data_IF_793933054397
#
_entry.id   IF_793933054397
#
_cell.length_a   1.000
_cell.length_b   1.000
_cell.length_c   1.000
_cell.angle_alpha   90.00
_cell.angle_beta   90.00
_cell.angle_gamma   90.00
#
_symmetry.space_group_name_H-M   'P 1'
#
loop_
_entity.id
_entity.type
_entity.pdbx_description
1 polymer ?
#
# COMPACT_ATOMS: atom_id res chain seq x y z
N UNK A 1 67.06 5.14 63.64
CA UNK A 1 65.40 5.06 64.04
C UNK A 1 64.46 4.90 62.87
N UNK A 2 65.30 4.63 61.87
CA UNK A 2 64.06 5.52 60.90
C UNK A 2 63.14 4.43 59.96
N UNK A 3 61.88 4.21 60.61
CA UNK A 3 60.49 3.97 59.94
C UNK A 3 60.23 4.03 58.40
N UNK A 4 60.85 3.10 57.18
CA UNK A 4 60.07 3.01 56.23
C UNK A 4 58.89 2.76 55.88
N UNK A 5 57.54 3.84 55.42
CA UNK A 5 56.51 3.23 55.57
C UNK A 5 56.36 2.78 53.91
N UNK A 6 55.36 1.88 53.69
CA UNK A 6 55.20 1.22 52.15
C UNK A 6 54.00 1.81 52.06
N UNK A 7 53.69 2.15 51.01
CA UNK A 7 52.43 2.81 50.30
C UNK A 7 52.06 1.69 49.36
N UNK A 8 50.97 0.94 49.42
CA UNK A 8 50.40 -0.20 48.02
C UNK A 8 49.79 1.00 47.37
N UNK A 9 50.08 1.11 46.42
CA UNK A 9 49.27 1.31 45.70
C UNK A 9 48.38 0.51 44.37
N UNK A 10 47.16 0.06 45.03
CA UNK A 10 46.20 -0.63 44.38
C UNK A 10 45.39 -0.21 42.99
N UNK A 11 46.26 -1.13 41.99
CA UNK A 11 45.92 -0.51 40.72
C UNK A 11 44.88 -0.92 40.18
N UNK A 12 43.04 -0.68 40.23
CA UNK A 12 42.08 -1.00 39.65
C UNK A 12 41.86 -1.55 38.39
N UNK A 13 42.35 -2.07 37.57
CA UNK A 13 42.25 -2.88 35.93
C UNK A 13 40.38 -2.05 35.68
N UNK A 14 40.29 -1.46 35.12
CA UNK A 14 38.50 -1.29 34.55
C UNK A 14 38.90 -2.11 33.50
N UNK A 15 38.42 -3.36 33.06
CA UNK A 15 37.95 -3.88 32.30
C UNK A 15 36.78 -3.63 31.55
N UNK A 16 37.11 -2.36 30.59
CA UNK A 16 35.95 -2.08 29.79
C UNK A 16 35.61 -3.42 28.90
N UNK A 17 34.25 -4.06 29.18
CA UNK A 17 33.61 -5.25 28.38
C UNK A 17 33.41 -4.32 27.35
N UNK A 18 33.71 -4.04 26.13
CA UNK A 18 33.10 -3.75 24.44
C UNK A 18 32.17 -5.14 24.54
N UNK A 19 30.89 -4.76 24.50
CA UNK A 19 29.99 -5.91 23.98
C UNK A 19 30.74 -5.37 22.44
N UNK A 20 31.25 -6.18 21.71
CA UNK A 20 31.16 -6.46 20.55
C UNK A 20 29.65 -6.61 19.79
N UNK A 21 29.34 -5.63 19.12
CA UNK A 21 28.35 -6.24 18.56
C UNK A 21 28.43 -6.61 16.95
N UNK A 22 28.04 -8.17 17.47
CA UNK A 22 28.20 -9.31 16.27
C UNK A 22 27.61 -8.56 15.34
N UNK A 23 27.81 -8.36 14.15
CA UNK A 23 27.23 -8.03 12.85
C UNK A 23 25.96 -8.61 12.46
N UNK A 24 24.97 -7.50 12.44
CA UNK A 24 23.73 -7.85 12.79
C UNK A 24 23.78 -8.39 11.39
N UNK A 25 24.20 -8.31 10.33
CA UNK A 25 23.79 -8.44 8.83
C UNK A 25 23.28 -7.34 8.28
N UNK A 26 22.70 -7.90 6.87
CA UNK A 26 22.04 -6.94 6.50
C UNK A 26 21.18 -7.08 5.29
N UNK A 27 19.62 -6.71 5.14
CA UNK A 27 18.43 -6.59 4.21
C UNK A 27 18.92 -5.67 3.13
N UNK A 28 18.73 -7.24 2.01
CA UNK A 28 18.68 -6.18 0.59
C UNK A 28 17.15 -6.35 0.14
N UNK A 29 16.99 -4.96 0.02
CA UNK A 29 15.22 -5.02 0.04
C UNK A 29 15.59 -4.79 -1.77
N UNK A 30 13.94 -4.77 -2.26
CA UNK A 30 13.60 -4.53 -3.41
C UNK A 30 12.47 -4.07 -3.47
N UNK A 31 12.49 -2.56 -3.71
CA UNK A 31 11.16 -1.69 -3.10
C UNK A 31 10.54 -1.06 -4.52
N UNK A 32 9.01 -1.41 -4.91
CA UNK A 32 8.07 -0.62 -5.32
C UNK A 32 7.76 0.78 -4.51
N UNK A 33 7.86 0.90 -3.47
CA UNK A 33 7.05 2.02 -2.54
C UNK A 33 8.06 3.61 -2.74
N UNK A 34 7.83 4.01 -3.63
CA UNK A 34 7.98 5.53 -3.98
C UNK A 34 7.65 6.78 -2.87
N UNK A 35 7.56 6.13 -1.79
CA UNK A 35 7.91 7.58 -0.59
C UNK A 35 8.88 7.62 0.59
N UNK A 36 9.87 9.08 0.35
CA UNK A 36 10.63 9.45 0.46
C UNK A 36 10.11 9.32 2.43
N UNK A 37 9.49 9.21 2.87
CA UNK A 37 9.29 8.82 4.01
C UNK A 37 9.35 7.37 4.44
N UNK A 38 9.65 6.79 3.95
CA UNK A 38 10.03 5.14 4.37
C UNK A 38 11.50 5.34 5.06
N UNK A 39 12.07 5.64 4.07
CA UNK A 39 13.10 5.97 5.32
C UNK A 39 13.43 5.87 6.77
N UNK A 40 12.75 6.62 7.43
CA UNK A 40 12.45 6.59 8.72
C UNK A 40 11.83 4.82 9.37
N UNK A 41 11.43 4.36 8.63
CA UNK A 41 10.87 3.11 8.82
C UNK A 41 12.03 2.11 8.75
N UNK A 42 12.77 2.31 7.83
CA UNK A 42 14.26 1.40 7.28
C UNK A 42 15.11 1.89 8.60
N UNK A 43 15.79 2.86 8.86
CA UNK A 43 15.83 3.48 10.15
C UNK A 43 15.68 3.10 11.48
N UNK A 44 14.70 3.38 11.52
CA UNK A 44 14.24 2.32 12.83
C UNK A 44 14.27 1.22 13.09
N UNK A 45 14.15 0.31 11.27
CA UNK A 45 14.29 -1.13 12.07
C UNK A 45 16.23 -1.04 12.24
N UNK A 46 16.46 -0.68 11.52
CA UNK A 46 18.43 -0.72 12.00
C UNK A 46 18.71 -0.43 13.56
N UNK A 47 17.75 0.68 13.96
CA UNK A 47 18.36 0.90 15.48
C UNK A 47 18.06 -0.06 16.38
N UNK A 48 16.65 -0.65 15.72
CA UNK A 48 15.97 -1.90 16.73
C UNK A 48 16.83 -3.02 16.96
N UNK A 49 17.48 -2.96 15.57
CA UNK A 49 17.64 -4.69 15.31
C UNK A 49 19.37 -4.67 15.07
N UNK A 50 19.72 -3.86 14.19
CA UNK A 50 21.56 -3.47 14.45
C UNK A 50 21.06 -3.77 13.03
N UNK A 51 20.31 -4.69 12.28
CA UNK A 51 20.32 -4.97 10.79
C UNK A 51 20.21 -4.06 9.66
N UNK A 52 21.34 -3.97 8.97
CA UNK A 52 21.10 -2.50 7.69
C UNK A 52 20.12 -2.92 6.31
N UNK A 53 19.37 -1.39 6.20
CA UNK A 53 18.90 -1.89 5.00
C UNK A 53 19.55 -1.84 3.91
N UNK A 54 19.34 -2.59 2.70
CA UNK A 54 20.09 -1.67 1.43
C UNK A 54 18.49 -1.94 0.55
N UNK A 55 18.72 -0.80 -0.01
CA UNK A 55 17.26 -0.51 -0.92
C UNK A 55 17.74 -0.44 -2.41
N UNK A 56 16.99 -1.49 -3.14
CA UNK A 56 16.94 -1.06 -4.96
C UNK A 56 15.30 -0.31 -4.79
N UNK A 57 15.52 0.44 -5.42
CA UNK A 57 13.76 1.22 -6.14
C UNK A 57 14.05 0.99 -7.52
N UNK A 58 12.69 0.48 -7.74
CA UNK A 58 11.77 0.44 -9.37
C UNK A 58 10.46 0.47 -8.92
N UNK A 59 9.64 1.08 -9.96
CA UNK A 59 8.47 0.50 -10.19
C UNK A 59 8.09 -1.07 -10.10
N UNK A 60 6.97 -1.58 -9.95
CA UNK A 60 6.53 -3.03 -9.26
C UNK A 60 6.41 -3.86 -10.66
N UNK A 61 6.64 -3.46 -11.91
CA UNK A 61 7.00 -4.10 -12.73
C UNK A 61 8.59 -4.55 -13.07
N UNK A 62 9.21 -3.25 -13.01
CA UNK A 62 10.38 -3.55 -13.41
C UNK A 62 11.12 -4.10 -11.83
N UNK A 63 10.52 -4.49 -10.90
CA UNK A 63 10.92 -5.37 -9.62
C UNK A 63 10.58 -6.49 -10.12
N UNK A 64 9.57 -6.64 -10.74
CA UNK A 64 9.25 -9.01 -11.05
C UNK A 64 10.27 -8.66 -12.36
N UNK A 65 10.47 -7.95 -13.11
CA UNK A 65 11.27 -8.43 -14.08
C UNK A 65 12.74 -8.50 -13.89
N UNK A 66 13.34 -7.50 -12.88
CA UNK A 66 14.55 -7.82 -12.69
C UNK A 66 14.74 -9.35 -11.68
N UNK A 67 13.73 -9.55 -10.40
CA UNK A 67 13.84 -10.75 -9.79
C UNK A 67 13.84 -12.00 -10.93
N UNK A 68 12.75 -12.33 -12.19
CA UNK A 68 13.09 -12.98 -13.32
C UNK A 68 14.47 -13.00 -14.23
N UNK A 69 14.65 -11.79 -14.02
CA UNK A 69 16.52 -11.96 -14.69
C UNK A 69 16.98 -12.32 -14.27
N UNK A 70 17.58 -11.94 -12.68
CA UNK A 70 18.45 -12.64 -11.88
C UNK A 70 18.30 -13.42 -11.05
N UNK A 71 17.18 -14.30 -11.47
CA UNK A 71 16.84 -15.77 -10.94
C UNK A 71 17.43 -16.15 -9.60
N UNK A 72 18.15 -17.28 -9.73
CA UNK A 72 19.03 -18.13 -8.40
C UNK A 72 19.92 -16.56 -8.06
N UNK A 73 20.39 -15.93 -8.81
CA UNK A 73 21.61 -15.26 -8.08
C UNK A 73 21.44 -13.79 -7.66
N UNK A 74 19.95 -13.77 -7.70
CA UNK A 74 19.24 -12.62 -6.51
C UNK A 74 19.80 -12.23 -5.55
N UNK A 75 20.75 -11.23 -5.49
CA UNK A 75 20.62 -11.19 -4.17
C UNK A 75 19.65 -9.93 -3.13
N UNK A 76 18.09 -10.10 -3.60
CA UNK A 76 17.34 -10.17 -3.32
C UNK A 76 16.91 -10.78 -2.00
N UNK A 77 16.81 -10.27 -0.66
CA UNK A 77 15.84 -10.76 0.57
C UNK A 77 14.32 -10.61 0.88
N UNK A 78 14.13 -9.20 0.69
CA UNK A 78 12.90 -8.75 0.66
C UNK A 78 12.07 -7.93 -0.57
N UNK A 79 11.06 -8.22 -0.62
CA UNK A 79 9.93 -7.45 -1.77
C UNK A 79 8.92 -6.80 -1.32
N UNK A 80 9.07 -5.39 -1.49
CA UNK A 80 7.86 -4.76 -0.81
C UNK A 80 7.05 -4.05 -2.86
N UNK A 81 6.00 -4.32 -2.93
CA UNK A 81 4.88 -3.79 -3.68
C UNK A 81 4.08 -3.17 -2.86
N UNK A 82 3.22 -2.64 -4.22
CA UNK A 82 2.38 -1.40 -3.65
C UNK A 82 0.95 -1.48 -4.13
N UNK A 83 0.73 -2.62 -4.70
CA UNK A 83 -0.52 -3.30 -5.66
C UNK A 83 -0.62 -4.52 -5.38
N UNK A 84 -2.12 -5.25 -4.96
CA UNK A 84 -2.68 -6.24 -4.89
C UNK A 84 -2.15 -7.03 -5.94
N UNK A 85 -2.50 -6.63 -7.33
CA UNK A 85 -2.09 -7.42 -8.79
C UNK A 85 -0.39 -7.87 -8.56
N UNK A 86 0.32 -6.81 -8.46
CA UNK A 86 1.91 -7.22 -8.55
C UNK A 86 2.02 -8.19 -7.67
N UNK A 87 1.79 -8.16 -6.15
CA UNK A 87 1.66 -9.44 -5.38
C UNK A 87 1.03 -10.68 -6.05
N UNK A 88 -0.05 -10.78 -6.16
CA UNK A 88 -0.55 -11.73 -6.95
C UNK A 88 0.38 -12.54 -8.31
N UNK A 89 0.64 -11.01 -8.89
CA UNK A 89 1.70 -11.70 -10.30
C UNK A 89 2.90 -12.40 -9.54
N UNK A 90 3.28 -11.92 -8.74
CA UNK A 90 4.97 -12.56 -7.93
C UNK A 90 4.70 -13.69 -7.24
N UNK A 91 3.51 -13.61 -6.59
CA UNK A 91 3.45 -15.29 -6.25
C UNK A 91 3.29 -16.20 -7.65
N UNK A 92 2.06 -16.06 -8.51
CA UNK A 92 1.86 -16.91 -9.60
C UNK A 92 3.01 -17.11 -10.30
N UNK A 93 4.06 -16.34 -10.29
CA UNK A 93 4.84 -16.48 -11.51
C UNK A 93 6.17 -17.22 -10.56
N UNK A 94 6.15 -17.25 -9.24
CA UNK A 94 6.84 -17.91 -8.10
C UNK A 94 8.31 -17.70 -7.51
N UNK A 95 8.45 -15.79 -7.90
CA UNK A 95 8.97 -14.77 -7.56
C UNK A 95 9.30 -15.31 -5.73
N UNK A 96 8.05 -15.72 -5.10
CA UNK A 96 8.03 -14.97 -3.42
C UNK A 96 8.13 -16.87 -2.80
N UNK A 97 9.01 -17.00 -1.71
CA UNK A 97 9.06 -17.64 -0.74
C UNK A 97 8.09 -18.17 0.28
N UNK A 98 7.54 -18.75 0.17
CA UNK A 98 5.75 -19.02 1.22
C UNK A 98 7.13 -19.06 2.63
N UNK A 99 6.31 -18.43 3.54
CA UNK A 99 6.80 -18.56 5.41
C UNK A 99 5.83 -19.03 6.09
N UNK A 100 6.22 -19.39 7.28
CA UNK A 100 5.55 -19.46 8.22
C UNK A 100 6.05 -18.38 9.77
N UNK A 101 5.03 -17.62 9.36
CA UNK A 101 5.56 -16.40 11.11
C UNK A 101 4.11 -16.13 11.72
N UNK A 102 4.07 -16.63 12.81
CA UNK A 102 2.81 -16.85 13.94
C UNK A 102 2.80 -15.18 14.11
N UNK A 103 3.68 -14.80 13.67
CA UNK A 103 3.55 -12.62 14.40
C UNK A 103 3.24 -12.16 13.13
N UNK A 104 2.93 -12.45 12.32
CA UNK A 104 2.68 -11.90 11.09
C UNK A 104 0.85 -12.58 10.97
N UNK A 105 0.66 -13.60 10.83
CA UNK A 105 -0.19 -14.43 10.53
C UNK A 105 -1.47 -13.74 11.83
N UNK A 106 -0.57 -13.44 13.00
CA UNK A 106 -1.52 -13.43 13.93
C UNK A 106 -2.17 -12.05 13.73
N UNK A 107 -1.00 -10.93 13.47
CA UNK A 107 -1.31 -9.47 13.16
C UNK A 107 -1.83 -8.96 12.29
N UNK A 108 -1.84 -9.77 10.93
CA UNK A 108 -2.24 -9.35 9.44
C UNK A 108 -3.53 -9.93 9.13
N UNK A 109 -4.66 -9.45 8.81
CA UNK A 109 -5.90 -10.31 8.78
C UNK A 109 -5.90 -11.40 7.23
N UNK A 110 -6.81 -12.37 7.28
CA UNK A 110 -6.41 -13.43 6.10
C UNK A 110 -7.12 -12.76 4.75
N UNK A 111 -7.73 -12.07 4.89
CA UNK A 111 -7.97 -11.47 3.54
C UNK A 111 -7.18 -10.46 2.89
N UNK A 112 -6.16 -9.95 3.57
CA UNK A 112 -5.09 -9.19 3.59
C UNK A 112 -3.17 -9.94 3.28
N UNK A 113 -3.95 -11.21 3.25
CA UNK A 113 -2.35 -11.91 3.07
C UNK A 113 -2.60 -13.45 1.81
N UNK A 114 -1.67 -13.76 1.42
CA UNK A 114 -1.84 -15.07 -0.09
C UNK A 114 -2.69 -15.61 0.95
N UNK A 115 -3.07 -16.69 -0.02
CA UNK A 115 -3.70 -18.11 0.40
C UNK A 115 -2.63 -18.78 0.82
N UNK A 116 -2.76 -19.50 2.14
CA UNK A 116 -1.84 -20.62 1.90
C UNK A 116 -1.48 -21.43 0.86
N UNK A 117 0.22 -22.03 0.62
CA UNK A 117 0.60 -22.68 0.02
C UNK A 117 0.42 -24.06 0.54
N UNK A 118 0.57 -25.12 -0.02
CA UNK A 118 0.73 -26.41 0.22
C UNK A 118 1.21 -26.99 1.67
N UNK A 119 2.25 -26.21 1.74
CA UNK A 119 2.62 -26.42 3.14
C UNK A 119 2.12 -26.16 4.18
N UNK A 120 1.27 -24.85 4.09
CA UNK A 120 0.70 -24.28 4.78
C UNK A 120 1.15 -22.61 5.16
N UNK A 121 2.69 -22.27 4.02
CA UNK A 121 3.24 -20.87 4.10
C UNK A 121 2.52 -19.85 3.71
N UNK A 122 2.61 -18.80 4.27
CA UNK A 122 2.01 -17.74 3.06
C UNK A 122 2.78 -16.95 2.53
N UNK A 123 2.50 -16.28 1.11
CA UNK A 123 3.88 -16.42 0.17
C UNK A 123 3.74 -14.61 0.47
N UNK A 124 3.14 -14.02 0.77
CA UNK A 124 2.92 -12.43 1.08
C UNK A 124 2.01 -11.79 2.16
N UNK A 125 2.11 -10.59 2.58
CA UNK A 125 1.61 -10.03 3.54
C UNK A 125 0.80 -8.91 3.47
N UNK A 126 0.34 -8.18 3.43
CA UNK A 126 -0.46 -6.83 3.15
C UNK A 126 -0.01 -6.01 4.86
N UNK A 127 0.69 -4.58 4.56
CA UNK A 127 1.60 -4.09 5.22
C UNK A 127 1.01 -2.65 5.90
N UNK A 128 0.70 -2.32 4.47
CA UNK A 128 -0.45 -0.77 4.35
C UNK A 128 -1.71 -1.63 4.20
N UNK A 129 -2.86 -0.46 4.21
CA UNK A 129 -3.93 -0.44 2.88
C UNK A 129 -4.36 0.95 2.46
N UNK A 130 -5.28 1.15 1.30
CA UNK A 130 -5.44 2.29 0.98
C UNK A 130 -6.70 2.37 0.61
N UNK A 131 -8.13 3.48 0.83
CA UNK A 131 -9.10 3.31 0.34
C UNK A 131 -9.08 3.29 -1.11
N UNK A 132 -10.31 3.31 -2.31
CA UNK A 132 -9.82 3.96 -3.51
C UNK A 132 -11.62 4.73 -3.40
N UNK A 133 -11.14 6.05 -3.10
CA UNK A 133 -12.79 6.77 -2.88
C UNK A 133 -13.05 7.18 -4.04
N UNK A 134 -14.39 7.80 -4.07
CA UNK A 134 -15.08 8.67 -5.15
C UNK A 134 -14.50 10.81 -4.69
N UNK A 135 -13.86 11.21 -5.42
CA UNK A 135 -13.64 12.56 -4.81
C UNK A 135 -14.59 13.35 -5.85
N UNK A 136 -15.39 14.50 -5.42
CA UNK A 136 -16.63 15.01 -6.42
C UNK A 136 -16.13 16.96 -6.20
N UNK A 137 -16.79 17.31 -6.22
CA UNK A 137 -16.73 19.08 -6.70
C UNK A 137 -17.99 19.11 -5.75
N UNK A 138 -17.84 19.53 -4.46
CA UNK A 138 -18.60 20.06 -3.39
C UNK A 138 -19.63 21.25 -3.92
N UNK A 139 -19.57 22.02 -5.22
CA UNK A 139 -20.63 22.39 -5.53
C UNK A 139 -21.11 22.17 -6.72
N UNK A 140 -20.69 21.03 -7.47
CA UNK A 140 -21.44 20.69 -8.61
C UNK A 140 -22.38 19.34 -8.36
N UNK A 141 -21.63 18.77 -7.65
CA UNK A 141 -22.47 17.25 -6.77
C UNK A 141 -22.82 17.03 -5.55
N UNK A 142 -23.62 16.79 -5.45
CA UNK A 142 -23.92 16.24 -3.66
C UNK A 142 -23.84 14.55 -3.72
N UNK A 143 -23.34 14.62 -2.35
CA UNK A 143 -22.33 13.53 -2.14
C UNK A 143 -23.31 12.23 -2.50
N UNK A 144 -24.80 12.41 -2.00
CA UNK A 144 -25.84 10.69 -2.23
C UNK A 144 -25.66 10.27 -3.65
N UNK A 145 -25.64 11.49 -4.58
CA UNK A 145 -25.07 10.92 -6.16
C UNK A 145 -24.20 9.81 -6.17
N UNK A 146 -23.28 9.76 -5.48
CA UNK A 146 -21.73 9.20 -5.63
C UNK A 146 -21.65 7.89 -4.51
N UNK A 147 -22.47 7.80 -4.31
CA UNK A 147 -22.88 6.52 -2.68
C UNK A 147 -21.89 5.24 -3.15
N UNK A 148 -21.56 5.03 -4.22
CA UNK A 148 -21.64 3.26 -5.05
C UNK A 148 -20.88 3.71 -5.98
N UNK A 149 -19.40 2.70 -6.52
CA UNK A 149 -18.49 2.44 -7.68
C UNK A 149 -19.93 2.62 -9.15
N UNK A 150 -20.78 1.51 -8.69
CA UNK A 150 -21.86 1.37 -9.68
C UNK A 150 -21.96 2.80 -10.55
N UNK A 151 -22.53 3.75 -9.78
CA UNK A 151 -22.84 4.59 -9.53
C UNK A 151 -22.27 5.57 -11.09
N UNK A 152 -21.00 5.70 -10.83
CA UNK A 152 -20.26 5.74 -11.63
C UNK A 152 -20.78 5.79 -13.35
N UNK A 153 -21.44 5.01 -13.17
CA UNK A 153 -21.37 4.44 -14.82
C UNK A 153 -23.12 4.80 -15.39
N UNK A 154 -23.82 5.20 -14.37
CA UNK A 154 -25.09 6.37 -14.55
C UNK A 154 -24.96 7.31 -15.94
N UNK A 155 -25.24 7.53 -17.05
CA UNK A 155 -25.69 8.55 -18.18
C UNK A 155 -25.91 9.92 -17.36
N UNK A 156 -26.62 9.97 -16.04
CA UNK A 156 -26.40 11.52 -15.62
C UNK A 156 -24.92 12.12 -15.27
N UNK A 157 -24.06 11.31 -15.52
CA UNK A 157 -22.39 11.96 -15.35
C UNK A 157 -21.89 11.81 -16.65
N UNK A 158 -22.38 11.83 -17.83
CA UNK A 158 -21.62 12.15 -18.82
C UNK A 158 -21.12 13.19 -19.07
N UNK A 159 -19.53 13.20 -19.59
CA UNK A 159 -18.65 14.19 -19.34
C UNK A 159 -18.31 15.05 -17.92
N UNK A 160 -18.19 14.01 -17.24
CA UNK A 160 -18.33 14.72 -16.17
C UNK A 160 -16.70 13.96 -15.09
N UNK A 161 -16.72 12.58 -15.16
CA UNK A 161 -15.68 12.16 -14.78
C UNK A 161 -14.35 12.12 -15.31
N UNK A 162 -13.34 12.01 -14.02
CA UNK A 162 -11.77 12.40 -14.34
C UNK A 162 -11.48 10.91 -13.64
N UNK A 163 -10.35 10.28 -14.16
CA UNK A 163 -9.58 8.98 -13.79
C UNK A 163 -8.14 8.50 -14.20
N UNK A 164 -7.51 8.16 -14.18
CA UNK A 164 -6.27 7.87 -14.59
C UNK A 164 -6.07 6.31 -15.53
N UNK A 165 -5.44 6.47 -16.30
CA UNK A 165 -5.45 5.04 -16.98
C UNK A 165 -6.19 4.15 -16.72
N UNK A 166 -6.64 3.59 -17.61
CA UNK A 166 -7.80 2.08 -17.45
C UNK A 166 -6.87 0.69 -16.69
N UNK A 167 -5.44 0.46 -17.63
CA UNK A 167 -4.52 -0.04 -17.19
C UNK A 167 -3.65 0.07 -15.76
N UNK A 168 -4.04 1.64 -14.94
CA UNK A 168 -3.02 1.14 -14.00
C UNK A 168 -3.30 0.17 -13.01
N UNK A 169 -2.74 0.13 -12.35
CA UNK A 169 -2.71 -1.05 -10.97
C UNK A 169 -3.64 -0.95 -10.39
N UNK A 170 -4.24 0.60 -9.55
CA UNK A 170 -5.04 0.96 -9.13
C UNK A 170 -6.75 0.94 -9.17
N UNK A 171 -6.59 1.32 -10.65
CA UNK A 171 -7.83 0.39 -11.81
C UNK A 171 -8.08 -0.96 -11.85
N UNK A 172 -6.98 -1.20 -12.22
CA UNK A 172 -7.08 -3.07 -12.56
C UNK A 172 -7.32 -3.57 -10.68
N UNK A 173 -7.04 -3.06 -10.39
CA UNK A 173 -7.62 -3.58 -8.81
C UNK A 173 -8.49 -3.35 -8.47
N UNK A 174 -9.18 -2.29 -8.57
CA UNK A 174 -11.00 -2.05 -8.36
C UNK A 174 -11.70 -2.45 -9.29
N UNK A 175 -11.11 -2.40 -10.24
CA UNK A 175 -11.80 -3.42 -11.94
C UNK A 175 -12.65 -4.80 -11.72
N UNK A 176 -11.27 -5.26 -10.82
CA UNK A 176 -10.76 -6.91 -10.34
C UNK A 176 -11.83 -7.22 -9.31
N UNK A 177 -12.03 -5.87 -8.23
CA UNK A 177 -12.89 -6.41 -7.25
C UNK A 177 -14.50 -6.14 -7.54
N UNK A 178 -14.82 -5.16 -8.76
CA UNK A 178 -16.03 -5.19 -9.12
C UNK A 178 -16.50 -6.62 -9.91
N UNK A 179 -15.27 -7.02 -10.50
CA UNK A 179 -15.60 -8.40 -11.34
C UNK A 179 -16.16 -9.30 -10.10
N UNK A 180 -15.62 -9.24 -9.04
CA UNK A 180 -16.29 -10.23 -7.92
C UNK A 180 -17.43 -10.33 -7.22
N UNK A 181 -17.70 -8.76 -7.34
CA UNK A 181 -18.69 -7.95 -6.39
C UNK A 181 -19.83 -8.85 -7.55
N UNK A 182 -20.27 -8.27 -8.46
CA UNK A 182 -21.15 -8.30 -10.06
C UNK A 182 -20.96 -9.45 -11.16
N UNK A 183 -20.06 -9.77 -11.07
CA UNK A 183 -19.76 -10.77 -11.96
C UNK A 183 -18.98 -10.21 -13.37
N UNK A 184 -18.36 -10.42 -14.32
CA UNK A 184 -17.89 -10.32 -15.51
C UNK A 184 -18.58 -9.80 -16.65
N UNK A 185 -20.01 -9.82 -16.65
CA UNK A 185 -20.85 -9.13 -18.02
C UNK A 185 -21.38 -7.93 -17.31
N UNK A 186 -21.58 -7.14 -16.16
CA UNK A 186 -21.90 -6.33 -15.67
C UNK A 186 -20.79 -5.63 -14.82
N UNK A 187 -19.34 -5.96 -14.70
CA UNK A 187 -18.49 -5.53 -14.69
C UNK A 187 -18.06 -4.68 -15.95
N UNK A 188 -18.11 -5.72 -17.22
CA UNK A 188 -17.82 -4.72 -18.52
C UNK A 188 -18.88 -3.81 -19.34
N UNK A 189 -19.93 -3.94 -18.62
CA UNK A 189 -21.14 -3.16 -19.06
C UNK A 189 -20.87 -1.58 -18.40
N UNK A 190 -20.26 -1.77 -16.84
CA UNK A 190 -19.94 -0.98 -16.32
C UNK A 190 -19.02 -0.03 -16.00
N UNK A 191 -18.03 -0.94 -16.74
CA UNK A 191 -16.52 0.01 -17.33
C UNK A 191 -17.17 0.61 -18.58
N UNK A 192 -17.75 0.21 -19.49
CA UNK A 192 -18.18 0.53 -21.24
C UNK A 192 -19.26 2.25 -20.46
N UNK A 193 -19.69 1.91 -19.49
CA UNK A 193 -20.71 3.27 -18.94
C UNK A 193 -19.77 4.19 -18.31
N UNK A 194 -18.94 3.88 -17.44
CA UNK A 194 -17.64 4.65 -17.20
C UNK A 194 -16.84 5.46 -17.92
N UNK A 195 -16.47 4.56 -19.43
CA UNK A 195 -15.89 5.03 -20.23
C UNK A 195 -16.64 6.47 -20.86
N UNK A 196 -17.97 5.87 -21.25
CA UNK A 196 -18.97 7.24 -21.76
C UNK A 196 -19.04 8.15 -21.17
N UNK A 197 -18.78 8.38 -19.57
CA UNK A 197 -19.04 9.74 -18.53
C UNK A 197 -17.77 9.99 -18.83
N UNK A 198 -16.76 10.05 -19.19
CA UNK A 198 -15.23 10.52 -19.12
C UNK A 198 -15.60 12.21 -19.32
N UNK A 199 -15.62 13.07 -19.10
CA UNK A 199 -15.22 14.28 -19.40
C UNK A 199 -13.88 14.54 -20.05
N UNK A 200 -12.10 13.72 -20.35
CA UNK A 200 -11.76 13.52 -21.91
C UNK A 200 -10.79 12.32 -21.40
N UNK A 201 -10.11 12.13 -22.37
CA UNK A 201 -9.30 10.93 -22.22
C UNK A 201 -8.54 10.74 -20.58
N UNK A 202 -8.30 9.45 -20.53
CA UNK A 202 -7.25 9.40 -19.23
C UNK A 202 -5.88 10.04 -19.39
N UNK A 203 -5.76 10.75 -18.25
CA UNK A 203 -4.35 11.22 -18.00
C UNK A 203 -3.42 11.59 -16.60
N UNK A 204 -2.60 11.63 -15.98
CA UNK A 204 -2.12 11.69 -14.77
C UNK A 204 -2.34 11.00 -13.94
N UNK A 205 -1.99 11.37 -12.93
CA UNK A 205 -2.20 10.34 -11.18
C UNK A 205 -3.06 10.79 -10.86
N UNK A 206 -3.28 10.40 -9.55
CA UNK A 206 -4.74 10.50 -8.91
C UNK A 206 -4.48 11.87 -8.48
N UNK A 207 -3.45 12.48 -7.96
CA UNK A 207 -3.56 14.11 -7.98
C UNK A 207 -3.98 15.12 -8.21
N UNK A 208 -3.65 14.49 -10.07
CA UNK A 208 -4.18 15.42 -11.02
C UNK A 208 -5.58 14.85 -11.07
N UNK A 209 -6.13 14.03 -11.36
CA UNK A 209 -7.77 13.62 -10.77
C UNK A 209 -8.40 14.64 -9.89
N UNK A 210 -7.76 14.88 -8.96
CA UNK A 210 -8.39 15.45 -7.49
C UNK A 210 -8.10 17.33 -8.26
N UNK A 211 -6.81 17.71 -8.70
CA UNK A 211 -6.80 18.73 -8.77
C UNK A 211 -7.87 19.22 -10.30
N UNK A 212 -8.36 18.44 -11.20
CA UNK A 212 -8.85 18.58 -12.24
C UNK A 212 -10.83 18.56 -11.89
N UNK A 213 -10.98 18.03 -10.40
CA UNK A 213 -12.38 18.35 -9.66
C UNK A 213 -12.64 19.61 -8.91
N UNK A 214 -11.23 19.79 -8.49
CA UNK A 214 -11.40 21.18 -7.70
C UNK A 214 -11.15 22.62 -8.55
N UNK A 215 -10.74 22.12 -10.03
CA UNK A 215 -10.60 23.35 -11.17
C UNK A 215 -12.17 23.27 -12.12
N UNK A 216 -12.86 22.29 -11.69
CA UNK A 216 -14.03 22.21 -12.34
C UNK A 216 -14.01 21.92 -13.44
N UNK A 217 -12.87 20.96 -14.43
CA UNK A 217 -12.57 20.30 -15.44
C UNK A 217 -13.42 19.22 -15.79
N UNK A 218 -13.78 18.31 -14.21
CA UNK A 218 -14.39 17.10 -13.80
C UNK A 218 -14.96 17.40 -12.82
N UNK A 219 -16.14 16.85 -12.58
CA UNK A 219 -17.10 16.88 -11.54
C UNK A 219 -16.82 15.83 -10.58
N UNK A 220 -16.50 14.78 -10.88
CA UNK A 220 -16.44 13.57 -10.48
C UNK A 220 -14.52 12.84 -10.50
N UNK A 221 -13.79 12.20 -9.75
CA UNK A 221 -12.91 10.88 -9.86
C UNK A 221 -12.91 10.51 -8.71
N UNK A 222 -12.15 9.51 -8.98
CA UNK A 222 -11.73 8.00 -8.61
C UNK A 222 -10.17 8.38 -7.84
N UNK A 223 -9.87 8.11 -6.78
CA UNK A 223 -8.72 8.45 -6.66
C UNK A 223 -7.91 7.74 -5.07
N UNK A 224 -6.80 6.79 -4.71
CA UNK A 224 -6.56 6.51 -3.72
C UNK A 224 -6.07 7.99 -2.36
N UNK A 225 -6.80 7.21 -1.26
CA UNK A 225 -7.25 8.24 -0.35
C UNK A 225 -6.42 8.99 0.33
N UNK A 226 -5.29 8.60 0.34
CA UNK A 226 -3.66 8.93 0.92
C UNK A 226 -3.58 10.21 0.13
N UNK A 227 -3.39 10.30 -1.40
CA UNK A 227 -3.27 12.00 -2.31
C UNK A 227 -4.47 12.97 -1.54
N UNK A 228 -5.55 12.57 -1.55
CA UNK A 228 -6.34 13.85 -0.89
C UNK A 228 -6.03 13.64 0.70
N UNK A 229 -5.40 12.92 1.55
CA UNK A 229 -5.01 13.36 2.78
C UNK A 229 -4.03 13.89 2.73
N UNK A 230 -2.92 13.89 1.57
CA UNK A 230 -1.19 14.46 1.72
C UNK A 230 -2.07 16.01 1.34
N UNK A 231 -2.84 15.87 0.86
CA UNK A 231 -2.87 17.64 0.25
C UNK A 231 -3.55 18.73 1.55
N UNK A 232 -4.65 17.78 2.59
CA UNK A 232 -5.03 18.00 3.77
C UNK A 232 -4.18 18.21 4.73
N UNK A 233 -2.97 17.75 4.59
CA UNK A 233 -1.99 18.18 5.34
C UNK A 233 -0.69 18.91 4.66
N UNK A 234 -0.90 19.38 3.91
CA UNK A 234 0.36 19.98 3.00
C UNK A 234 0.61 21.29 3.42
N UNK A 235 1.83 22.30 3.62
CA UNK A 235 2.14 22.84 3.88
C UNK A 235 2.18 24.14 2.74
N UNK A 236 1.03 23.67 1.38
CA UNK A 236 1.59 24.52 0.92
C UNK A 236 0.09 25.02 0.29
N UNK A 237 -0.09 26.43 0.25
CA UNK A 237 -1.73 26.75 0.41
C UNK A 237 -2.13 26.18 -0.97
N UNK A 238 -2.08 25.98 -2.03
CA UNK A 238 -2.48 25.25 -3.45
C UNK A 238 -3.14 24.02 -3.28
N UNK A 239 -2.81 23.03 -2.27
CA UNK A 239 -2.96 22.11 -2.05
C UNK A 239 -3.65 21.79 -1.35
N UNK A 240 -3.97 23.04 0.27
CA UNK A 240 -5.02 23.20 1.12
C UNK A 240 -6.02 23.73 0.04
N UNK A 241 -5.80 24.84 -0.55
CA UNK A 241 -7.06 25.50 -1.48
C UNK A 241 -7.69 24.04 -2.23
N UNK A 242 -7.09 23.20 -2.98
CA UNK A 242 -7.93 21.93 -3.87
C UNK A 242 -8.45 21.24 -2.97
N UNK A 243 -8.06 20.61 -1.66
CA UNK A 243 -8.46 19.97 -0.33
C UNK A 243 -9.62 20.75 -0.22
N UNK A 244 -10.26 21.93 0.14
CA UNK A 244 -11.32 22.57 0.25
C UNK A 244 -12.21 22.42 -0.61
N UNK A 245 -11.88 22.43 -2.23
CA UNK A 245 -13.12 22.44 -3.10
C UNK A 245 -13.45 21.17 -3.29
N UNK A 246 -13.18 20.03 -2.65
CA UNK A 246 -13.27 18.62 -2.96
C UNK A 246 -14.12 17.78 -2.11
N UNK A 247 -14.97 17.13 -2.17
CA UNK A 247 -15.87 16.54 -1.02
C UNK A 247 -15.18 14.53 -1.32
N UNK A 248 -15.28 13.94 -0.27
CA UNK A 248 -15.09 12.77 -0.62
C UNK A 248 -16.08 11.26 -0.09
N UNK A 249 -16.17 10.53 -1.17
CA UNK A 249 -17.11 9.54 -0.61
C UNK A 249 -16.33 7.87 -0.50
N UNK A 250 -16.70 7.38 0.93
CA UNK A 250 -15.87 5.82 0.77
C UNK A 250 -17.54 4.90 0.06
N UNK A 251 -17.15 4.48 -1.09
CA UNK A 251 -18.41 4.23 -1.40
C UNK A 251 -18.92 2.88 -1.05
N UNK A 252 -19.98 2.43 -1.30
CA UNK A 252 -20.75 0.76 -1.34
C UNK A 252 -20.88 0.54 0.24
N UNK A 253 -21.10 1.85 1.31
CA UNK A 253 -21.40 1.67 2.86
C UNK A 253 -22.20 0.97 2.99
N UNK A 254 -23.79 1.47 2.19
CA UNK A 254 -24.92 0.15 2.62
C UNK A 254 -24.81 -1.35 1.47
N UNK A 255 -23.36 -1.55 0.84
CA UNK A 255 -23.68 -2.91 0.40
C UNK A 255 -22.31 -3.93 1.04
N UNK A 256 -21.40 -3.71 0.06
CA UNK A 256 -20.37 -4.66 0.45
C UNK A 256 -18.62 -4.21 0.93
N UNK A 257 -19.05 -2.44 0.70
CA UNK A 257 -18.09 -1.71 1.48
C UNK A 257 -16.91 -1.14 0.44
N UNK A 258 -15.99 -0.24 0.64
CA UNK A 258 -15.30 0.17 0.08
C UNK A 258 -14.02 -0.41 -0.16
N UNK A 259 -13.23 -0.55 -1.69
CA UNK A 259 -12.31 -1.36 -2.14
C UNK A 259 -11.15 -0.99 -1.15
N UNK A 260 -10.69 -1.55 -1.01
CA UNK A 260 -9.09 -1.67 -0.06
C UNK A 260 -7.88 -2.36 -0.73
N UNK A 261 -7.17 -0.89 -1.39
CA UNK A 261 -6.13 -2.14 -1.94
C UNK A 261 -4.71 -2.29 -0.96
N UNK A 262 -3.46 -2.29 -1.08
CA UNK A 262 -2.45 -2.45 -0.45
C UNK A 262 -1.24 -2.29 -1.01
N UNK A 263 -0.28 -2.14 0.30
CA UNK A 263 1.22 -2.72 -0.11
C UNK A 263 1.63 -3.67 0.96
N UNK A 264 2.28 -4.63 0.08
CA UNK A 264 2.71 -5.79 1.16
C UNK A 264 4.13 -6.11 0.82
N UNK A 265 4.44 -7.04 1.48
CA UNK A 265 5.76 -7.67 1.74
C UNK A 265 5.84 -9.01 0.80
N UNK A 266 6.76 -9.62 0.55
CA UNK A 266 7.17 -10.81 0.19
C UNK A 266 8.76 -11.49 0.40
N UNK A 267 9.04 -12.61 1.02
CA UNK A 267 10.13 -12.69 0.65
C UNK A 267 10.96 -13.52 -0.25
N UNK A 268 11.83 -12.70 -0.99
CA UNK A 268 12.60 -13.33 -2.31
C UNK A 268 12.91 -15.06 -2.12
N UNK A 269 12.51 -15.59 -2.92
CA UNK A 269 12.36 -16.91 -3.61
C UNK A 269 13.61 -17.63 -3.33
N UNK A 270 15.29 -16.59 -3.55
CA UNK A 270 16.31 -17.22 -3.53
C UNK A 270 16.91 -16.42 -2.68
N UNK A 271 16.14 -15.84 -1.65
CA UNK A 271 16.93 -15.51 -0.52
C UNK A 271 17.98 -16.44 0.40
N UNK A 272 19.15 -16.33 0.89
CA UNK A 272 19.75 -16.84 1.82
C UNK A 272 19.92 -16.21 3.55
N UNK A 273 19.06 -15.47 3.29
CA UNK A 273 18.78 -14.49 4.32
C UNK A 273 17.93 -14.31 5.05
N UNK A 274 16.84 -15.65 5.13
CA UNK A 274 15.63 -15.45 5.55
C UNK A 274 15.06 -15.29 6.97
N UNK A 275 16.35 -15.12 7.74
CA UNK A 275 16.10 -14.88 8.87
C UNK A 275 15.66 -13.98 9.31
N UNK A 276 16.37 -12.79 9.18
CA UNK A 276 16.73 -11.60 8.69
C UNK A 276 15.74 -10.93 7.76
N UNK A 277 15.44 -11.26 6.60
CA UNK A 277 14.40 -11.17 6.41
C UNK A 277 12.75 -11.03 6.83
N UNK A 278 12.82 -12.29 7.41
CA UNK A 278 11.50 -12.36 8.31
C UNK A 278 11.59 -11.22 9.07
N UNK A 279 12.15 -11.13 9.91
CA UNK A 279 12.27 -9.80 11.16
C UNK A 279 11.95 -8.44 10.23
N UNK A 280 12.60 -8.52 8.94
CA UNK A 280 12.21 -7.49 8.30
C UNK A 280 10.40 -7.04 8.34
N UNK A 281 10.04 -8.42 7.77
CA UNK A 281 8.54 -8.37 7.63
C UNK A 281 7.86 -8.10 9.35
N UNK A 282 7.80 -8.74 10.04
CA UNK A 282 7.70 -8.73 11.13
C UNK A 282 7.41 -6.83 12.04
N UNK A 283 8.67 -6.39 11.42
CA UNK A 283 9.03 -5.14 11.88
C UNK A 283 8.18 -4.08 11.42
N UNK A 284 8.13 -4.62 10.35
CA UNK A 284 6.87 -3.66 9.56
C UNK A 284 5.29 -4.06 9.43
N UNK A 285 4.98 -5.14 10.77
CA UNK A 285 3.74 -5.13 10.88
C UNK A 285 3.51 -4.94 12.52
N UNK A 286 4.74 -4.20 12.80
CA UNK A 286 4.74 -3.99 14.58
C UNK A 286 3.76 -2.49 14.44
N UNK A 287 3.35 -2.55 16.00
CA UNK A 287 2.46 -1.30 15.90
C UNK A 287 3.18 -0.03 15.87
N UNK A 288 4.81 0.39 15.90
CA UNK A 288 5.51 1.36 15.66
C UNK A 288 5.78 1.91 14.20
N UNK A 289 5.87 0.45 13.43
CA UNK A 289 5.76 0.58 11.97
C UNK A 289 4.36 0.67 11.02
N UNK A 290 3.40 0.55 12.03
CA UNK A 290 2.21 0.33 11.39
C UNK A 290 1.55 2.09 12.02
N UNK A 291 1.89 2.38 12.65
CA UNK A 291 1.43 3.85 12.87
C UNK A 291 2.25 4.81 12.30
N UNK A 292 3.35 4.37 11.68
CA UNK A 292 4.37 5.34 11.02
C UNK A 292 4.10 5.52 9.62
N UNK A 293 3.00 4.38 9.05
CA UNK A 293 2.44 4.09 7.87
C UNK A 293 1.10 5.36 7.74
N UNK A 294 0.41 4.88 8.66
CA UNK A 294 -0.43 6.31 8.88
C UNK A 294 -0.24 7.23 9.20
N UNK A 295 0.75 7.81 9.76
CA UNK A 295 0.70 9.46 9.91
C UNK A 295 1.69 9.62 8.84
N UNK A 296 3.21 9.03 8.49
CA UNK A 296 3.97 9.32 7.85
C UNK A 296 3.58 9.67 5.97
N UNK A 297 2.51 8.31 5.57
CA UNK A 297 2.30 7.62 4.62
C UNK A 297 0.75 8.45 4.43
N UNK A 298 -0.28 8.66 5.01
CA UNK A 298 -1.30 8.73 5.30
C UNK A 298 -2.33 7.39 4.85
N UNK A 299 -1.65 6.07 4.70
CA UNK A 299 -2.22 4.82 4.62
C UNK A 299 -2.93 4.17 6.29
N UNK A 300 -4.07 3.52 5.63
CA UNK A 300 -4.36 3.02 6.69
C UNK A 300 -3.21 1.57 7.35
N UNK A 301 -3.26 1.14 8.28
CA UNK A 301 -3.27 0.22 8.91
C UNK A 301 -3.13 -1.05 8.44
N UNK A 302 -2.25 -2.27 8.30
CA UNK A 302 -3.19 -3.60 7.99
C UNK A 302 -3.01 -4.64 9.19
N UNK A 303 -2.09 -4.02 10.31
CA UNK A 303 -2.03 -5.04 11.04
C UNK A 303 -3.26 -4.86 11.96
N UNK A 304 -4.07 -5.55 13.19
CA UNK A 304 -5.07 -5.60 13.81
C UNK A 304 -4.63 -4.98 15.08
N UNK A 305 -5.69 -4.13 15.79
CA UNK A 305 -5.23 -3.11 16.73
C UNK A 305 -4.52 -2.15 16.94
N UNK A 306 -3.60 -1.50 15.86
CA UNK A 306 -3.59 -0.54 15.41
C UNK A 306 -4.44 0.81 15.37
N UNK A 307 -4.31 1.25 16.46
CA UNK A 307 -5.00 3.01 16.72
C UNK A 307 -4.42 4.13 15.34
N UNK A 308 -5.53 4.57 14.64
CA UNK A 308 -5.41 5.37 13.77
C UNK A 308 -5.15 6.82 14.39
N UNK A 309 -3.95 7.11 14.55
CA UNK A 309 -3.78 9.19 14.74
C UNK A 309 -3.79 9.69 13.55
N UNK A 310 -3.86 9.60 12.21
CA UNK A 310 -4.11 10.84 11.29
C UNK A 310 -5.40 11.45 11.10
N UNK A 311 -5.48 12.87 11.34
CA UNK A 311 -5.87 13.75 11.33
C UNK A 311 -6.58 13.86 9.97
N UNK A 312 -5.66 14.07 9.22
CA UNK A 312 -6.40 13.76 7.77
C UNK A 312 -7.78 12.78 7.46
N UNK A 313 -7.29 11.52 7.75
CA UNK A 313 -8.00 10.22 7.67
C UNK A 313 -8.99 10.47 8.62
N UNK A 314 -9.08 11.01 9.48
CA UNK A 314 -10.03 10.91 10.24
C UNK A 314 -11.10 11.94 9.74
N UNK A 315 -10.36 13.36 9.49
CA UNK A 315 -11.28 14.27 8.55
C UNK A 315 -12.22 13.97 7.84
N UNK A 316 -11.46 12.83 6.71
CA UNK A 316 -12.22 12.36 5.48
C UNK A 316 -13.02 11.11 5.87
N UNK A 317 -12.94 10.61 7.08
CA UNK A 317 -14.04 9.73 7.35
C UNK A 317 -15.55 10.24 8.48
N UNK A 318 -14.89 11.24 8.67
CA UNK A 318 -15.86 12.39 9.89
C UNK A 318 -16.04 11.65 11.13
N UNK A 319 -14.22 11.39 11.07
CA UNK A 319 -14.16 10.35 12.63
C UNK A 319 -14.63 8.92 13.10
N UNK A 320 -15.56 8.41 11.64
CA UNK A 320 -16.27 7.23 11.94
C UNK A 320 -15.43 6.75 11.06
N UNK A 321 -15.85 4.98 11.36
CA UNK A 321 -14.99 3.89 11.06
C UNK A 321 -16.05 3.77 9.82
N UNK A 322 -15.57 2.94 8.49
CA UNK A 322 -16.53 2.92 7.11
C UNK A 322 -16.13 1.25 6.85
N UNK A 323 -16.84 0.89 5.90
CA UNK A 323 -17.17 -0.64 6.00
C UNK A 323 -16.33 -0.77 4.61
N UNK A 324 -14.87 -1.49 5.25
CA UNK A 324 -14.13 -1.77 3.78
C UNK A 324 -14.56 -3.32 3.13
N UNK A 325 -14.42 -3.65 2.04
CA UNK A 325 -14.81 -4.82 1.14
C UNK A 325 -13.80 -5.97 2.24
N UNK A 326 -14.42 -7.30 1.93
CA UNK A 326 -14.01 -8.35 2.85
C UNK A 326 -13.28 -9.39 1.73
N UNK A 327 -13.58 -9.22 0.48
CA UNK A 327 -12.98 -10.30 -0.24
C UNK A 327 -11.35 -10.22 -0.38
N UNK A 328 -10.94 -11.58 -0.67
CA UNK A 328 -9.49 -11.63 -0.38
C UNK A 328 -8.50 -10.77 -1.42
N UNK A 329 -7.40 -10.11 -1.63
CA UNK A 329 -6.74 -9.74 -2.13
C UNK A 329 -6.41 -10.62 -3.37
N UNK A 330 -6.30 -12.08 -3.17
CA UNK A 330 -5.55 -12.63 -4.37
C UNK A 330 -6.65 -12.99 -5.19
N UNK A 331 -8.61 -13.19 -4.65
CA UNK A 331 -9.06 -12.90 -5.89
C UNK A 331 -9.57 -11.63 -6.50
N UNK A 332 -9.12 -10.47 -6.07
CA UNK A 332 -8.75 -9.44 -6.90
C UNK A 332 -7.78 -9.67 -8.08
N UNK A 333 -6.81 -9.95 -7.76
CA UNK A 333 -5.50 -10.44 -8.44
C UNK A 333 -5.70 -11.51 -9.87
N UNK A 334 -6.69 -12.88 -9.27
CA UNK A 334 -6.81 -13.72 -10.04
C UNK A 334 -7.58 -12.86 -11.21
N UNK A 335 -8.48 -12.17 -11.51
CA UNK A 335 -9.44 -10.74 -12.42
C UNK A 335 -8.29 -10.66 -13.36
N UNK A 336 -6.87 -10.20 -12.90
CA UNK A 336 -6.40 -9.10 -13.66
C UNK A 336 -6.43 -9.27 -15.24
N UNK A 337 -6.61 -10.64 -16.02
CA UNK A 337 -6.32 -11.04 -17.38
C UNK A 337 -8.12 -10.53 -18.13
N UNK A 338 -8.35 -11.00 -17.02
CA UNK A 338 -10.00 -10.71 -17.71
C UNK A 338 -10.34 -8.90 -17.45
N UNK A 339 -10.12 -8.49 -16.47
CA UNK A 339 -10.10 -6.99 -16.55
C UNK A 339 -9.59 -6.54 -17.64
N UNK A 340 -8.19 -6.66 -18.25
CA UNK A 340 -7.47 -6.37 -19.35
C UNK A 340 -8.19 -6.60 -20.77
N UNK A 341 -8.45 -7.10 -20.92
CA UNK A 341 -9.29 -7.84 -22.00
C UNK A 341 -10.66 -6.93 -22.08
N UNK A 342 -11.44 -6.56 -20.38
CA UNK A 342 -12.47 -6.11 -20.70
C UNK A 342 -12.21 -4.44 -20.98
N UNK A 343 -10.91 -3.81 -20.38
CA UNK A 343 -10.58 -2.79 -21.27
C UNK A 343 -10.01 -2.32 -22.01
N UNK A 344 -9.54 -3.11 -22.76
CA UNK A 344 -9.68 -3.04 -24.49
C UNK A 344 -10.80 -3.21 -25.86
N UNK A 345 -11.53 -3.96 -24.83
CA UNK A 345 -13.02 -4.09 -25.66
C UNK A 345 -13.72 -3.02 -25.47
N UNK A 346 -13.87 -1.91 -24.38
CA UNK A 346 -13.95 -0.83 -23.79
C UNK A 346 -13.23 0.82 -24.65
N UNK A 347 -11.99 0.14 -25.23
CA UNK A 347 -11.44 1.37 -25.40
C UNK A 347 -10.61 2.04 -24.37
N UNK A 348 -10.32 1.48 -23.34
CA UNK A 348 -9.90 1.97 -22.05
C UNK A 348 -8.77 1.85 -21.98
N UNK A 349 -7.61 2.60 -22.46
CA UNK A 349 -6.44 2.73 -22.17
C UNK A 349 -5.67 3.71 -21.30
#
# INVERSE_FOLDING_TARGET
MTKILHTLVAACAFAATGAAFADAGVVNLYSARHYSTDEALYDGFTKATGIKVNRVDADDAGILARLKAEGTASPADVILLVDAARLYRGEVDGLFKPIHSKVLEDAIPANLRSKPAADGGISWFGLSTRARVIVYNKIKVKPEDVQTYESLADPKFKGKLCIRSGSHPYNLSLFGALTEHMGEQQAEAWIKGLVANLARPPKGGDTDQIKAVASGECDIAVSNSYYLARMIRSNKPEDVAVANKVGVVFPNQQSWGTHMNIAGGAIARHTKNETNAVKFLEYLASPTAQNYFANGNNEWPAAKGVQLDNPALKAMTNGKPFKSETIPISAVGANMTKVQQMLDRAGFN
#
